data_IF_163119334736
#
_entry.id   IF_163119334736
#
_cell.length_a   1.000
_cell.length_b   1.000
_cell.length_c   1.000
_cell.angle_alpha   90.00
_cell.angle_beta   90.00
_cell.angle_gamma   90.00
#
_symmetry.space_group_name_H-M   'P 1'
#
loop_
_entity.id
_entity.type
_entity.pdbx_description
1 polymer ?
#
# COMPACT_ATOMS: atom_id res chain seq x y z
N UNK A 1 15.85 -12.73 -6.31
CA UNK A 1 15.28 -11.68 -6.38
C UNK A 1 13.86 -11.95 -7.09
N UNK A 2 13.30 -10.70 -6.70
CA UNK A 2 11.61 -10.22 -7.22
C UNK A 2 11.16 -8.87 -7.96
N UNK A 3 10.27 -8.64 -8.10
CA UNK A 3 9.45 -7.97 -8.87
C UNK A 3 8.23 -6.82 -8.82
N UNK A 4 7.99 -6.04 -8.76
CA UNK A 4 6.79 -5.40 -8.58
C UNK A 4 5.59 -5.08 -9.66
N UNK A 5 4.78 -5.22 -9.90
CA UNK A 5 3.91 -4.62 -11.53
C UNK A 5 2.80 -4.44 -10.56
N UNK A 6 2.79 -2.68 -10.62
CA UNK A 6 0.78 -2.38 -10.25
C UNK A 6 0.19 -2.75 -12.24
N UNK A 7 -1.23 -2.90 -12.20
CA UNK A 7 -1.65 -3.18 -13.22
C UNK A 7 -2.96 -2.51 -12.96
N UNK A 8 -3.98 -2.39 -14.37
CA UNK A 8 -4.93 -1.83 -14.36
C UNK A 8 -5.78 -1.94 -15.74
N UNK A 9 -7.33 -1.95 -15.61
CA UNK A 9 -7.68 -1.90 -17.22
C UNK A 9 -8.44 -0.87 -17.34
N UNK A 10 -8.76 -0.69 -18.57
CA UNK A 10 -9.46 0.21 -18.99
C UNK A 10 -11.16 -0.12 -19.14
N UNK A 11 -10.93 -1.43 -19.45
CA UNK A 11 -12.59 -2.39 -18.82
C UNK A 11 -13.07 -2.31 -17.44
N UNK A 12 -14.08 -1.92 -16.70
CA UNK A 12 -14.67 -2.45 -15.12
C UNK A 12 -14.68 -3.36 -14.80
N UNK A 13 -15.24 -4.14 -15.98
CA UNK A 13 -15.28 -5.62 -15.83
C UNK A 13 -14.42 -6.81 -16.10
N UNK A 14 -13.26 -6.65 -16.43
CA UNK A 14 -11.98 -7.00 -16.42
C UNK A 14 -11.37 -6.83 -14.79
N UNK A 15 -10.87 -8.07 -14.11
CA UNK A 15 -9.78 -8.16 -13.03
C UNK A 15 -8.26 -8.23 -13.68
N UNK A 16 -8.11 -7.23 -13.66
CA UNK A 16 -6.20 -6.98 -14.69
C UNK A 16 -5.58 -7.71 -13.36
N UNK A 17 -5.82 -7.84 -12.21
CA UNK A 17 -4.46 -8.67 -11.89
C UNK A 17 -5.12 -10.54 -11.98
N UNK A 18 -6.23 -11.05 -11.81
CA UNK A 18 -6.41 -12.21 -12.05
C UNK A 18 -6.00 -12.47 -13.85
N UNK A 19 -6.82 -11.45 -14.37
CA UNK A 19 -6.04 -11.64 -16.16
C UNK A 19 -4.33 -11.84 -16.13
N UNK A 20 -3.38 -10.91 -15.28
CA UNK A 20 -2.15 -11.16 -15.41
C UNK A 20 -1.42 -12.08 -14.93
N UNK A 21 -2.21 -13.15 -13.88
CA UNK A 21 -1.90 -14.16 -13.13
C UNK A 21 -2.31 -15.55 -13.35
N UNK A 22 -3.74 -15.23 -14.18
CA UNK A 22 -4.12 -16.32 -14.93
C UNK A 22 -4.10 -17.78 -14.19
N UNK A 23 -5.17 -18.62 -14.58
CA UNK A 23 -5.92 -19.76 -13.94
C UNK A 23 -5.02 -20.71 -12.72
N UNK A 24 -4.72 -20.77 -11.98
CA UNK A 24 -3.40 -21.34 -10.87
C UNK A 24 -2.52 -20.30 -10.75
N UNK A 25 -2.13 -19.35 -11.28
CA UNK A 25 -0.73 -18.77 -11.61
C UNK A 25 -0.27 -19.15 -12.80
N UNK A 26 -1.15 -19.59 -13.71
CA UNK A 26 -0.41 -20.40 -15.27
C UNK A 26 0.21 -18.96 -15.80
N UNK A 27 -0.16 -17.94 -15.93
CA UNK A 27 0.45 -17.22 -16.89
C UNK A 27 1.82 -16.34 -16.20
N UNK A 28 1.38 -15.82 -14.73
CA UNK A 28 2.65 -15.47 -14.10
C UNK A 28 3.97 -16.47 -13.82
N UNK A 29 3.55 -17.61 -13.88
CA UNK A 29 4.36 -18.87 -13.34
C UNK A 29 5.53 -18.87 -15.22
N UNK A 30 4.77 -18.83 -16.18
CA UNK A 30 5.25 -18.97 -17.56
C UNK A 30 6.39 -17.85 -17.04
N UNK A 31 6.35 -16.49 -16.69
CA UNK A 31 7.26 -15.54 -17.04
C UNK A 31 8.27 -15.50 -16.21
N UNK A 32 7.86 -16.07 -14.43
CA UNK A 32 8.20 -16.64 -13.83
C UNK A 32 9.81 -17.52 -14.32
N UNK A 33 9.49 -18.21 -15.08
CA UNK A 33 9.72 -19.63 -15.62
C UNK A 33 11.38 -18.89 -16.55
N UNK A 34 11.04 -18.14 -17.45
CA UNK A 34 11.80 -17.22 -18.33
C UNK A 34 12.65 -16.31 -17.30
N UNK A 35 12.16 -16.21 -16.53
CA UNK A 35 13.31 -14.98 -15.64
C UNK A 35 13.93 -16.27 -15.00
N UNK A 36 13.94 -17.32 -15.00
CA UNK A 36 14.43 -17.89 -14.33
C UNK A 36 14.91 -18.40 -12.81
N UNK A 37 13.72 -17.46 -12.63
CA UNK A 37 12.71 -18.23 -10.75
C UNK A 37 12.73 -16.58 -10.13
N UNK A 38 12.89 -16.11 -11.22
CA UNK A 38 12.37 -14.18 -10.49
C UNK A 38 11.06 -14.52 -9.85
N UNK A 39 10.87 -13.93 -8.68
CA UNK A 39 9.37 -14.12 -8.40
C UNK A 39 8.60 -12.58 -8.54
N UNK A 40 7.38 -12.81 -9.08
CA UNK A 40 6.27 -11.29 -9.41
C UNK A 40 5.23 -11.16 -9.03
N UNK A 41 5.14 -10.26 -7.62
CA UNK A 41 4.07 -9.79 -7.08
C UNK A 41 3.35 -8.61 -8.66
N UNK A 42 1.77 -8.95 -8.59
CA UNK A 42 1.02 -8.31 -9.68
C UNK A 42 0.40 -8.00 -8.66
N UNK A 43 0.16 -6.37 -8.23
CA UNK A 43 -0.71 -5.63 -7.22
C UNK A 43 -2.02 -4.54 -8.43
N UNK A 44 -3.04 -4.42 -7.94
CA UNK A 44 -3.92 -3.12 -8.58
C UNK A 44 -2.95 -2.14 -8.25
N UNK A 45 -3.31 -1.56 -9.75
CA UNK A 45 -2.95 0.17 -9.55
C UNK A 45 -4.35 0.73 -8.91
N UNK A 46 -3.83 1.98 -8.37
CA UNK A 46 -4.92 2.79 -7.60
C UNK A 46 -4.32 4.43 -8.10
N UNK A 47 -5.56 5.31 -8.41
CA UNK A 47 -5.18 6.71 -8.62
C UNK A 47 -4.55 7.12 -6.83
N UNK A 48 -5.26 6.63 -5.91
CA UNK A 48 -5.38 6.74 -4.61
C UNK A 48 -4.27 6.36 -3.99
N UNK A 49 -2.86 7.35 -3.68
CA UNK A 49 -1.86 7.08 -3.38
C UNK A 49 -1.89 5.83 -1.73
N UNK A 50 -2.95 5.91 -0.83
CA UNK A 50 -2.87 5.03 -0.09
C UNK A 50 -3.44 3.68 -0.01
N UNK A 51 -4.05 3.69 -1.32
CA UNK A 51 -4.14 2.60 -2.27
C UNK A 51 -3.67 1.73 -2.60
N UNK A 52 -2.41 2.91 -3.34
CA UNK A 52 -1.83 2.06 -4.27
C UNK A 52 -0.53 1.28 -3.30
N UNK A 53 -0.43 2.09 -1.78
CA UNK A 53 0.83 1.68 -1.27
C UNK A 53 0.02 0.53 -0.24
N UNK A 54 -0.92 0.65 -0.17
CA UNK A 54 -1.09 -0.74 0.44
C UNK A 54 -1.19 -2.16 -0.48
N UNK A 55 -1.68 -1.58 -1.41
CA UNK A 55 -1.65 -2.75 -3.16
C UNK A 55 -0.13 -3.10 -2.68
N UNK A 56 0.93 -2.30 -3.26
CA UNK A 56 1.92 -2.26 -3.42
C UNK A 56 2.98 -3.57 -2.18
N UNK A 57 2.58 -3.08 -0.72
CA UNK A 57 3.36 -3.98 0.08
C UNK A 57 2.20 -5.57 0.51
N UNK A 58 1.55 -5.46 -0.90
CA UNK A 58 1.45 -7.50 -0.83
C UNK A 58 2.36 -8.43 -0.76
N UNK A 59 2.02 -9.34 0.22
CA UNK A 59 1.47 -9.97 0.62
C UNK A 59 1.01 -9.72 1.91
N UNK A 60 1.87 -8.65 2.75
CA UNK A 60 1.72 -7.75 4.01
C UNK A 60 -0.20 -7.25 4.07
N UNK A 61 -0.62 -7.59 4.78
CA UNK A 61 -1.13 -6.93 5.63
C UNK A 61 -1.44 -5.66 5.84
N UNK A 62 -2.55 -4.69 6.02
CA UNK A 62 -1.73 -3.05 6.65
C UNK A 62 -3.28 -2.72 7.28
N UNK A 63 -2.76 -2.18 7.97
CA UNK A 63 -4.20 -1.32 9.38
C UNK A 63 -4.64 -0.18 8.81
N UNK A 64 -3.31 1.08 8.12
CA UNK A 64 -3.58 2.38 8.08
C UNK A 64 -2.09 2.74 7.21
N UNK A 65 -2.62 3.34 6.42
CA UNK A 65 -1.66 4.53 5.44
C UNK A 65 -2.03 5.44 5.35
N UNK A 66 -1.18 6.28 6.19
CA UNK A 66 -1.24 8.17 5.83
C UNK A 66 -0.37 9.05 5.34
N UNK A 67 -0.78 8.78 3.59
CA UNK A 67 -0.02 9.29 2.43
C UNK A 67 0.41 10.63 2.45
N UNK A 68 1.46 11.12 2.38
CA UNK A 68 0.93 13.07 1.82
C UNK A 68 1.80 12.70 0.30
N UNK A 69 0.69 13.16 -0.65
CA UNK A 69 1.26 13.21 -1.59
C UNK A 69 2.27 14.53 -2.09
N UNK A 70 1.93 15.84 -1.14
CA UNK A 70 2.88 16.70 -1.43
C UNK A 70 4.55 16.30 -1.33
N UNK A 71 4.70 15.59 -0.28
CA UNK A 71 5.93 15.69 0.17
C UNK A 71 6.58 13.97 -0.50
N UNK A 72 5.23 13.45 -0.97
CA UNK A 72 5.64 11.62 -1.43
C UNK A 72 6.37 11.00 -0.59
N UNK A 73 5.59 10.93 1.04
CA UNK A 73 5.98 9.95 2.03
C UNK A 73 4.73 9.45 2.39
N UNK A 74 4.91 8.39 2.95
CA UNK A 74 4.00 7.69 3.38
C UNK A 74 4.43 6.92 5.16
N UNK A 75 3.47 6.81 6.02
CA UNK A 75 3.34 5.82 7.35
C UNK A 75 2.81 5.24 7.20
N UNK A 76 3.19 3.66 7.08
CA UNK A 76 2.45 2.78 7.25
C UNK A 76 2.69 1.99 8.45
N UNK A 77 1.02 1.29 9.04
CA UNK A 77 0.96 0.83 10.20
C UNK A 77 0.72 -0.57 9.90
N UNK A 78 1.00 -1.41 10.22
CA UNK A 78 0.85 -3.15 10.01
C UNK A 78 0.66 -3.80 11.42
N UNK A 79 -0.34 -4.47 11.86
CA UNK A 79 -0.08 -5.88 12.74
C UNK A 79 0.91 -6.07 13.57
N UNK A 80 1.46 -6.18 14.38
CA UNK A 80 3.29 -6.86 15.06
C UNK A 80 3.21 -7.97 14.03
N UNK A 81 2.51 -8.79 13.74
CA UNK A 81 3.01 -10.36 13.16
C UNK A 81 2.92 -10.17 12.08
N UNK A 82 2.33 -9.10 11.17
CA UNK A 82 3.18 -8.43 10.07
C UNK A 82 4.07 -7.96 9.26
N UNK A 83 4.75 -7.52 9.89
CA UNK A 83 5.87 -6.31 10.40
C UNK A 83 7.10 -7.13 9.49
N UNK A 84 7.66 -8.24 9.93
CA UNK A 84 9.04 -8.99 8.89
C UNK A 84 8.46 -8.80 7.77
N UNK A 85 6.57 -9.24 7.19
CA UNK A 85 6.43 -9.95 6.26
C UNK A 85 6.65 -8.13 5.07
N UNK A 86 5.49 -7.60 5.66
CA UNK A 86 5.68 -6.13 5.15
C UNK A 86 7.15 -5.46 4.77
N UNK A 87 7.97 -5.59 5.65
CA UNK A 87 9.82 -5.00 5.15
C UNK A 87 10.18 -5.98 4.62
N UNK A 88 10.03 -7.23 4.67
CA UNK A 88 10.72 -8.21 3.88
C UNK A 88 11.90 -8.72 3.87
N UNK A 89 12.80 -9.78 3.72
CA UNK A 89 14.34 -9.96 4.11
C UNK A 89 14.94 -8.82 3.37
N UNK A 90 15.60 -8.45 4.00
CA UNK A 90 16.63 -7.73 3.62
C UNK A 90 15.89 -6.54 3.59
N UNK A 91 14.68 -5.69 3.54
CA UNK A 91 13.87 -4.63 3.49
C UNK A 91 13.56 -4.51 1.69
N UNK A 92 13.58 -5.81 1.17
CA UNK A 92 13.19 -6.26 -0.08
C UNK A 92 11.71 -5.87 -0.62
N UNK A 93 10.50 -6.10 0.29
CA UNK A 93 9.06 -5.99 0.13
C UNK A 93 8.98 -4.29 0.23
N UNK A 94 9.41 -3.55 1.28
CA UNK A 94 9.56 -2.31 1.10
C UNK A 94 10.04 -1.31 0.34
N UNK A 95 11.37 -1.81 0.07
CA UNK A 95 11.99 -1.00 -0.73
C UNK A 95 11.60 -1.17 -2.27
N UNK A 96 11.01 -2.30 -2.90
CA UNK A 96 10.04 -2.43 -4.21
C UNK A 96 8.86 -1.53 -4.07
N UNK A 97 8.03 -1.63 -3.08
CA UNK A 97 6.72 -1.07 -2.65
C UNK A 97 7.33 0.27 -2.88
N UNK A 98 8.55 1.03 -2.20
CA UNK A 98 8.16 2.54 -2.62
C UNK A 98 8.97 2.72 -3.94
N UNK A 99 9.61 2.27 -4.86
CA UNK A 99 10.37 2.35 -6.37
C UNK A 99 8.77 2.87 -7.06
N UNK A 100 8.09 1.19 -6.68
CA UNK A 100 6.80 1.34 -7.22
C UNK A 100 5.81 2.27 -7.86
N UNK A 101 5.52 2.76 -6.10
CA UNK A 101 4.61 3.87 -5.57
C UNK A 101 5.53 5.23 -5.94
N UNK A 102 7.05 5.19 -6.07
CA UNK A 102 7.20 6.95 -5.65
C UNK A 102 7.41 7.41 -4.57
N UNK A 103 6.83 6.91 -3.41
CA UNK A 103 7.08 7.42 -2.00
C UNK A 103 8.06 6.61 -1.08
N UNK A 104 8.76 7.68 0.05
CA UNK A 104 9.38 7.17 0.60
C UNK A 104 8.60 6.33 1.70
N UNK A 105 8.32 5.01 2.20
CA UNK A 105 7.47 4.34 3.06
C UNK A 105 8.35 4.21 4.42
N UNK A 106 7.43 4.28 5.50
CA UNK A 106 7.87 4.47 6.65
C UNK A 106 6.68 3.32 7.29
N UNK A 107 7.75 2.39 7.64
CA UNK A 107 6.53 1.28 8.13
C UNK A 107 6.61 1.19 9.58
N UNK A 108 5.48 0.68 10.79
CA UNK A 108 5.50 0.04 12.03
C UNK A 108 4.74 -0.52 12.38
N UNK A 109 5.06 -1.28 13.37
CA UNK A 109 4.14 -2.16 13.84
C UNK A 109 2.39 -1.31 14.59
N UNK A 110 2.08 -1.91 15.21
CA UNK A 110 0.62 -1.32 16.01
C UNK A 110 1.51 -0.60 17.30
N UNK A 111 2.36 -1.86 17.91
CA UNK A 111 2.85 -1.48 18.86
C UNK A 111 3.63 -0.44 18.99
N UNK A 112 4.94 0.04 17.71
CA UNK A 112 5.49 0.80 17.66
C UNK A 112 4.51 2.05 17.41
N UNK A 113 3.16 2.08 16.74
CA UNK A 113 2.84 2.66 16.06
C UNK A 113 2.37 4.11 17.42
N UNK A 114 1.84 3.13 18.59
CA UNK A 114 1.33 4.22 19.88
C UNK A 114 2.00 4.84 20.18
N UNK A 115 3.54 4.96 20.02
CA UNK A 115 4.37 6.24 20.71
C UNK A 115 4.77 6.88 19.34
N UNK A 116 5.04 6.79 18.41
CA UNK A 116 5.67 7.18 16.68
C UNK A 116 4.73 8.32 16.63
N UNK A 117 5.30 9.71 16.31
CA UNK A 117 4.28 10.83 15.78
C UNK A 117 3.65 10.34 14.63
N UNK A 118 2.79 10.87 14.11
CA UNK A 118 2.12 10.55 12.40
C UNK A 118 1.99 9.35 12.53
N UNK A 119 1.66 8.30 13.37
CA UNK A 119 1.16 6.71 12.96
C UNK A 119 0.10 6.62 13.35
N UNK A 120 -0.80 7.72 14.47
CA UNK A 120 -1.98 7.30 15.04
C UNK A 120 -2.84 8.50 14.09
N UNK A 121 -4.21 7.93 13.84
CA UNK A 121 -5.12 8.75 13.83
C UNK A 121 -5.86 10.25 14.82
N UNK A 122 -5.30 9.91 16.01
CA UNK A 122 -5.13 11.34 16.69
C UNK A 122 -4.06 12.10 16.48
N UNK A 123 -3.36 12.03 15.89
CA UNK A 123 -2.08 13.17 15.28
C UNK A 123 -2.86 14.00 14.40
N UNK A 124 -4.15 13.45 13.31
CA UNK A 124 -4.84 14.23 12.34
C UNK A 124 -6.25 14.70 12.95
N UNK A 125 -6.51 14.43 14.07
CA UNK A 125 -7.81 14.62 14.35
C UNK A 125 -8.06 16.21 14.34
N UNK A 126 -7.35 17.07 14.78
CA UNK A 126 -7.89 18.74 15.02
C UNK A 126 -8.69 19.15 14.07
N UNK A 127 -7.28 18.64 12.63
CA UNK A 127 -8.07 18.87 10.94
C UNK A 127 -9.23 18.42 10.82
N UNK A 128 -9.58 17.45 11.29
CA UNK A 128 -10.49 16.40 11.03
C UNK A 128 -12.16 17.21 11.78
N UNK A 129 -11.79 17.62 13.05
CA UNK A 129 -12.83 18.31 13.73
C UNK A 129 -13.02 19.46 13.35
N UNK A 130 -12.14 20.39 12.84
CA UNK A 130 -12.36 21.75 12.38
C UNK A 130 -13.19 21.65 11.09
N UNK A 131 -13.26 20.38 10.04
CA UNK A 131 -13.39 20.56 8.94
C UNK A 131 -15.18 20.17 9.20
N UNK A 132 -15.44 19.27 10.42
CA UNK A 132 -16.69 18.83 10.73
C UNK A 132 -17.27 19.75 11.58
N UNK A 133 -16.88 20.53 11.83
CA UNK A 133 -17.41 21.78 12.46
C UNK A 133 -18.29 22.83 11.16
N UNK A 134 -17.14 23.09 10.83
CA UNK A 134 -17.95 23.87 9.53
C UNK A 134 -18.73 23.28 8.80
N UNK A 135 -18.71 22.52 8.55
CA UNK A 135 -20.11 21.40 7.92
C UNK A 135 -21.05 21.30 8.19
N UNK A 136 -21.04 20.88 10.05
CA UNK A 136 -21.89 20.90 10.78
C UNK A 136 -22.65 22.73 10.86
N UNK A 137 -22.23 24.04 11.04
CA UNK A 137 -22.57 25.23 10.98
C UNK A 137 -23.25 25.20 9.68
N UNK A 138 -22.66 24.78 8.54
CA UNK A 138 -22.93 25.32 7.34
C UNK A 138 -24.59 24.30 6.76
N UNK A 139 -24.95 22.91 7.79
CA UNK A 139 -26.12 22.34 7.86
C UNK A 139 -27.42 23.73 8.27
N UNK A 140 -26.78 23.96 9.76
CA UNK A 140 -27.77 24.65 10.72
C UNK A 140 -28.32 25.84 9.90
N UNK A 141 -27.93 26.53 9.17
CA UNK A 141 -27.87 27.65 8.57
C UNK A 141 -29.18 27.39 6.96
#
# INVERSE_FOLDING_TARGET
SRTKIAVWSNNPNVDAVGACVGMNGARVNAIVEELRGEKIDIVNWDENPGNLIQNALSPAKIVAVFADPDEKTAKVVVPDYQLSLAIGKEGQNARLAARLTGYKIDIKSETQAKDAPGFRYEDYVDDYEDETEDDFDGEQE
#
